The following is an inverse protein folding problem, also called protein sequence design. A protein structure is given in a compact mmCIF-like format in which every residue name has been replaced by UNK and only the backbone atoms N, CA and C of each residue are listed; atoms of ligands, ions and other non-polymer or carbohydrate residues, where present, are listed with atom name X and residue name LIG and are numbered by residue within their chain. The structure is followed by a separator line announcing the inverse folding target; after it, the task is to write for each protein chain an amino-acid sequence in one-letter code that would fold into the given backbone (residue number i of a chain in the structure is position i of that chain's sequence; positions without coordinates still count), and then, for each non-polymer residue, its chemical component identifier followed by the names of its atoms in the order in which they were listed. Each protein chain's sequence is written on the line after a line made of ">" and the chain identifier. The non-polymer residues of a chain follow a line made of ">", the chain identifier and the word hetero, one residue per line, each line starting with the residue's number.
data_IF_336073355796
#
_entry.id   IF_336073355796
#
_cell.length_a   1.000
_cell.length_b   1.000
_cell.length_c   1.000
_cell.angle_alpha   90.00
_cell.angle_beta   90.00
_cell.angle_gamma   90.00
#
_symmetry.space_group_name_H-M   'P 1'
#
loop_
_entity.id
_entity.type
_entity.pdbx_description
1 polymer ?
#
# COMPACT_ATOMS: atom_id res chain seq x y z
N UNK A 1 10.63 -9.50 7.46
CA UNK A 1 10.34 -9.04 8.61
C UNK A 1 11.01 -9.69 9.48
N UNK A 2 10.33 -11.30 9.14
CA UNK A 2 11.48 -12.32 9.94
C UNK A 2 12.93 -12.72 9.51
N UNK A 3 13.43 -12.44 8.66
CA UNK A 3 14.30 -12.40 8.24
C UNK A 3 15.13 -11.30 8.40
N UNK A 4 14.83 -10.26 8.59
CA UNK A 4 15.45 -8.71 9.63
C UNK A 4 15.36 -9.11 11.08
N UNK A 5 14.98 -9.89 11.38
CA UNK A 5 15.01 -10.50 12.94
C UNK A 5 15.94 -11.37 13.16
N UNK A 6 16.17 -12.24 12.40
CA UNK A 6 16.92 -12.87 12.40
C UNK A 6 18.98 -12.82 11.95
N UNK A 7 18.98 -11.53 11.15
CA UNK A 7 20.05 -10.72 10.88
C UNK A 7 20.72 -10.14 12.34
N UNK A 8 19.24 -9.43 12.69
CA UNK A 8 19.35 -8.75 13.89
C UNK A 8 20.66 -9.57 14.92
N UNK A 9 19.64 -10.30 15.42
CA UNK A 9 19.80 -11.72 16.52
C UNK A 9 21.32 -12.35 16.20
N UNK A 10 22.00 -12.29 14.75
CA UNK A 10 23.16 -12.56 14.31
C UNK A 10 24.03 -11.68 14.50
N UNK A 11 23.75 -10.84 14.34
CA UNK A 11 24.58 -9.08 14.15
C UNK A 11 25.03 -8.94 15.81
N UNK A 12 24.09 -8.72 16.55
CA UNK A 12 24.42 -8.69 18.11
C UNK A 12 25.47 -9.37 18.68
N UNK A 13 26.16 -10.22 18.41
CA UNK A 13 27.11 -11.12 18.76
C UNK A 13 28.07 -10.75 18.01
N UNK A 14 28.39 -9.62 17.29
CA UNK A 14 29.59 -9.32 16.92
C UNK A 14 29.51 -7.64 17.32
N UNK A 15 28.38 -6.82 17.97
CA UNK A 15 28.27 -5.53 17.55
C UNK A 15 28.22 -4.92 16.56
N UNK A 16 27.61 -5.12 15.54
CA UNK A 16 27.53 -4.81 14.07
C UNK A 16 26.63 -3.65 13.84
N UNK A 17 26.74 -2.73 13.27
CA UNK A 17 25.68 -2.08 12.80
C UNK A 17 24.91 -2.13 11.56
N UNK A 18 23.10 -2.14 11.72
CA UNK A 18 22.45 -2.52 10.53
C UNK A 18 21.50 -1.54 10.20
N UNK A 19 21.38 -1.53 8.96
CA UNK A 19 20.27 -0.84 8.25
C UNK A 19 19.55 -2.17 7.71
N UNK A 20 18.56 -1.69 7.96
CA UNK A 20 17.49 -2.78 7.87
C UNK A 20 15.81 -2.12 6.92
N UNK A 21 15.95 -2.53 5.56
CA UNK A 21 14.46 -2.09 5.12
C UNK A 21 14.08 -3.20 4.60
N UNK A 22 12.72 -3.32 4.98
CA UNK A 22 11.53 -4.84 4.91
C UNK A 22 10.55 -4.19 4.69
N UNK A 23 9.41 -5.42 5.28
CA UNK A 23 8.11 -4.86 4.57
C UNK A 23 7.60 -3.40 5.01
N UNK A 24 6.47 -3.79 4.44
CA UNK A 24 5.70 -2.52 4.22
C UNK A 24 3.97 -2.98 4.03
N UNK A 25 3.32 -1.85 4.18
CA UNK A 25 1.51 -1.62 4.10
C UNK A 25 1.19 -0.04 4.07
N UNK A 26 2.04 0.78 3.07
CA UNK A 26 2.00 1.76 2.54
C UNK A 26 0.60 2.56 2.46
N UNK A 27 0.15 3.31 3.10
CA UNK A 27 -0.78 3.98 2.52
C UNK A 27 -1.26 5.04 2.01
N UNK A 28 -2.00 5.01 1.55
CA UNK A 28 -2.58 6.72 0.98
C UNK A 28 -3.80 6.91 1.46
N UNK A 29 -3.41 8.44 2.14
CA UNK A 29 -4.68 9.06 2.86
C UNK A 29 -5.36 10.05 1.25
N UNK A 30 -6.76 10.16 1.05
CA UNK A 30 -7.33 11.11 -0.10
C UNK A 30 -8.02 12.04 1.04
N UNK A 31 -7.74 13.03 0.96
CA UNK A 31 -8.83 13.91 1.95
C UNK A 31 -9.93 14.33 1.15
N UNK A 32 -11.00 15.27 1.78
CA UNK A 32 -11.93 15.74 0.97
C UNK A 32 -11.90 16.44 -0.31
N UNK A 33 -10.80 17.37 -0.26
CA UNK A 33 -10.19 18.25 -0.91
C UNK A 33 -9.19 18.21 -1.78
N UNK A 34 -8.94 16.80 -1.88
CA UNK A 34 -7.67 16.08 -2.85
C UNK A 34 -8.22 16.39 -4.09
N UNK A 35 -6.89 16.25 -5.20
CA UNK A 35 -6.75 16.34 -6.47
C UNK A 35 -7.39 14.89 -6.89
N UNK A 36 -8.46 13.93 -7.27
CA UNK A 36 -8.75 12.72 -7.33
C UNK A 36 -8.37 12.22 -8.47
N UNK A 37 -8.28 13.05 -9.47
CA UNK A 37 -7.17 12.75 -10.75
C UNK A 37 -6.30 12.26 -10.72
N UNK A 38 -5.38 13.10 -9.98
CA UNK A 38 -3.80 12.87 -9.73
C UNK A 38 -3.77 11.59 -8.48
N UNK A 39 -4.49 11.49 -7.07
CA UNK A 39 -4.28 10.50 -6.94
C UNK A 39 -4.71 9.52 -6.87
N UNK A 40 -5.82 9.29 -8.14
CA UNK A 40 -5.95 7.64 -8.39
C UNK A 40 -4.66 7.23 -9.31
N UNK A 41 -4.22 8.25 -10.54
CA UNK A 41 -3.38 8.14 -11.30
C UNK A 41 -1.71 7.44 -10.41
N UNK A 42 -1.58 8.24 -9.73
CA UNK A 42 -0.79 8.20 -8.53
C UNK A 42 -1.00 6.30 -7.52
N UNK A 43 -2.20 6.05 -7.37
CA UNK A 43 -2.29 4.78 -6.62
C UNK A 43 -2.07 3.82 -7.91
N UNK A 44 -2.77 4.24 -8.93
CA UNK A 44 -2.39 2.61 -9.84
C UNK A 44 -1.06 2.93 -10.46
N UNK A 45 -0.10 3.78 -10.78
CA UNK A 45 1.11 3.53 -10.89
C UNK A 45 1.98 2.67 -9.87
N UNK A 46 1.86 3.21 -8.62
CA UNK A 46 2.52 2.17 -7.87
C UNK A 46 1.87 0.96 -6.98
N UNK A 47 0.05 0.73 -7.09
CA UNK A 47 0.26 -0.23 -6.25
C UNK A 47 0.00 -1.85 -7.24
N UNK A 48 -0.11 -1.46 -8.70
CA UNK A 48 -0.38 -2.45 -9.49
C UNK A 48 1.07 -3.17 -10.17
N UNK A 49 2.45 -2.53 -10.24
CA UNK A 49 3.36 -3.29 -10.27
C UNK A 49 3.58 -3.98 -8.37
N UNK A 50 3.20 -3.72 -7.74
CA UNK A 50 2.73 -4.35 -6.62
C UNK A 50 3.95 -5.00 -5.36
N UNK A 51 5.13 -5.23 -5.96
CA UNK A 51 6.21 -5.94 -5.88
C UNK A 51 7.29 -4.57 -5.93
N UNK A 52 6.78 -3.70 -4.59
CA UNK A 52 7.92 -2.49 -3.71
C UNK A 52 7.55 -2.72 -2.61
N UNK A 53 8.42 -2.48 -1.88
CA UNK A 53 8.24 -2.51 -0.40
C UNK A 53 7.36 -1.02 -0.08
N UNK A 54 7.57 -0.01 -1.17
CA UNK A 54 7.22 1.10 -1.31
C UNK A 54 5.50 1.37 -1.96
N UNK A 55 5.05 0.30 -2.56
CA UNK A 55 4.46 -0.11 -3.21
C UNK A 55 2.68 0.45 -2.12
N UNK A 56 1.88 1.32 -2.89
CA UNK A 56 0.41 1.63 -2.37
C UNK A 56 -0.12 -0.11 -2.30
N UNK A 57 -0.66 -0.31 -0.77
CA UNK A 57 -1.29 -1.50 -0.91
C UNK A 57 -2.65 -1.30 0.04
N UNK A 58 -2.77 0.19 0.65
CA UNK A 58 -4.08 0.97 1.30
C UNK A 58 -4.31 2.06 1.38
N UNK A 59 -5.56 2.14 0.59
CA UNK A 59 -6.56 3.66 0.48
C UNK A 59 -7.16 4.03 1.77
N UNK A 60 -7.02 4.92 2.35
CA UNK A 60 -7.74 5.54 3.23
C UNK A 60 -8.37 6.54 2.34
N UNK A 61 -9.74 6.65 2.02
CA UNK A 61 -11.01 7.84 1.28
C UNK A 61 -11.75 8.43 2.32
N UNK A 62 -11.93 9.51 1.74
CA UNK A 62 -12.72 10.19 2.90
C UNK A 62 -13.86 9.89 2.14
N UNK A 63 -15.33 10.18 2.84
CA UNK A 63 -16.24 9.25 2.07
C UNK A 63 -16.83 10.46 1.19
N UNK A 64 -16.66 11.67 1.23
CA UNK A 64 -17.11 12.59 0.48
C UNK A 64 -16.87 12.42 -1.17
N UNK A 65 -15.70 11.59 -1.32
CA UNK A 65 -15.04 11.64 -2.54
C UNK A 65 -14.87 10.11 -2.92
N UNK A 66 -15.41 8.80 -2.19
CA UNK A 66 -15.50 7.54 -2.54
C UNK A 66 -15.88 7.64 -3.74
N UNK A 67 -17.01 7.22 -4.21
CA UNK A 67 -18.07 7.07 -5.12
C UNK A 67 -16.71 8.05 -6.40
N UNK A 68 -16.23 8.80 -6.44
CA UNK A 68 -15.79 9.38 -7.40
C UNK A 68 -14.59 8.57 -7.85
N UNK A 69 -13.63 8.98 -6.47
CA UNK A 69 -12.36 7.95 -6.34
C UNK A 69 -12.62 6.18 -6.73
N UNK A 70 -13.75 5.77 -6.72
CA UNK A 70 -13.56 4.53 -6.99
C UNK A 70 -14.09 4.40 -8.40
N UNK A 71 -14.77 4.66 -8.82
CA UNK A 71 -15.16 5.10 -10.19
C UNK A 71 -13.89 5.00 -11.48
N UNK A 72 -12.77 6.41 -11.03
CA UNK A 72 -12.20 6.19 -11.76
C UNK A 72 -10.98 5.62 -11.92
N UNK A 73 -10.72 5.01 -10.10
CA UNK A 73 -9.92 3.79 -9.97
C UNK A 73 -9.66 2.52 -10.74
N UNK A 74 -11.28 2.02 -10.91
CA UNK A 74 -11.77 0.98 -11.99
C UNK A 74 -11.40 1.35 -13.04
N UNK A 75 -11.79 2.21 -13.65
CA UNK A 75 -11.66 2.60 -14.94
C UNK A 75 -10.07 2.32 -15.54
N UNK A 76 -9.25 3.26 -14.71
CA UNK A 76 -7.70 3.23 -14.98
C UNK A 76 -7.36 1.84 -14.66
N UNK A 77 -7.49 1.10 -13.77
CA UNK A 77 -7.05 -0.19 -13.37
C UNK A 77 -7.11 -1.19 -14.54
N UNK A 78 -8.60 -1.32 -15.24
CA UNK A 78 -8.89 -2.49 -16.49
C UNK A 78 -8.10 -1.79 -17.71
N UNK A 79 -7.80 -0.65 -17.52
CA UNK A 79 -6.31 -0.32 -19.15
C UNK A 79 -5.59 -0.54 -18.58
N UNK A 80 -4.85 -0.95 -17.50
CA UNK A 80 -3.64 -1.79 -16.80
C UNK A 80 -3.06 -2.96 -17.42
N UNK A 81 -1.91 -3.04 -17.70
CA UNK A 81 -1.58 -4.22 -17.95
C UNK A 81 -2.04 -5.26 -16.49
N UNK A 82 -1.56 -6.68 -16.61
CA UNK A 82 -1.65 -7.55 -15.42
C UNK A 82 -0.30 -7.12 -14.82
N UNK A 83 0.14 -7.78 -13.80
CA UNK A 83 1.63 -7.50 -13.14
C UNK A 83 1.96 -8.61 -13.09
N UNK A 84 2.79 -9.04 -13.46
CA UNK A 84 4.08 -9.95 -13.56
C UNK A 84 4.52 -10.17 -12.19
N UNK A 85 4.43 -11.46 -11.45
CA UNK A 85 4.95 -11.64 -10.21
C UNK A 85 6.24 -12.36 -10.27
N UNK A 86 6.93 -12.41 -9.65
CA UNK A 86 8.42 -13.16 -9.41
C UNK A 86 8.12 -14.60 -9.79
N UNK A 87 7.08 -15.01 -9.45
CA UNK A 87 6.84 -16.77 -9.50
C UNK A 87 5.77 -17.23 -8.75
N UNK A 88 5.34 -18.41 -9.01
CA UNK A 88 4.62 -19.27 -8.65
C UNK A 88 3.93 -19.24 -7.27
N UNK A 89 4.80 -19.02 -6.47
CA UNK A 89 4.70 -18.78 -4.66
C UNK A 89 4.39 -17.62 -4.52
N UNK A 90 4.50 -16.55 -5.56
CA UNK A 90 3.69 -15.40 -5.36
C UNK A 90 2.80 -15.18 -5.87
N UNK A 91 1.99 -15.87 -7.00
CA UNK A 91 0.73 -16.18 -7.47
C UNK A 91 0.11 -16.96 -6.10
N UNK A 92 0.48 -18.09 -5.84
CA UNK A 92 -0.21 -18.42 -4.48
C UNK A 92 -0.76 -17.96 -3.26
N UNK A 93 0.46 -16.73 -2.94
CA UNK A 93 0.39 -15.94 -2.05
C UNK A 93 -0.82 -14.97 -2.50
N UNK A 94 -1.06 -13.98 -3.56
CA UNK A 94 -1.69 -13.42 -4.10
C UNK A 94 -3.37 -14.25 -3.55
N UNK A 95 -3.44 -15.55 -4.30
CA UNK A 95 -4.77 -16.28 -4.57
C UNK A 95 -5.29 -15.84 -3.47
N UNK A 96 -4.66 -16.91 -1.66
CA UNK A 96 -4.84 -16.71 -0.82
C UNK A 96 -5.33 -15.42 -0.25
N UNK A 97 -4.67 -14.42 -0.31
CA UNK A 97 -5.33 -13.20 0.19
C UNK A 97 -6.54 -12.52 -0.39
N UNK A 98 -6.65 -13.08 -2.03
CA UNK A 98 -7.92 -12.80 -2.76
C UNK A 98 -9.31 -13.45 -1.82
N UNK A 99 -9.20 -14.92 -1.32
CA UNK A 99 -9.72 -16.08 -1.04
C UNK A 99 -10.13 -15.02 0.66
N UNK A 100 -9.31 -14.64 1.40
CA UNK A 100 -9.54 -14.11 2.15
C UNK A 100 -9.97 -12.74 2.72
N UNK A 101 -9.75 -11.80 1.23
CA UNK A 101 -10.55 -10.76 1.14
C UNK A 101 -12.08 -11.06 0.89
N UNK A 102 -12.18 -11.92 0.18
CA UNK A 102 -13.26 -12.35 -0.24
C UNK A 102 -14.66 -12.95 0.92
N UNK A 103 -13.86 -13.05 2.33
CA UNK A 103 -14.78 -13.21 3.32
C UNK A 103 -15.49 -12.21 4.27
N UNK A 104 -15.05 -10.78 4.18
CA UNK A 104 -15.32 -9.31 4.76
C UNK A 104 -15.55 -8.79 3.98
N UNK A 105 -14.25 -8.57 2.60
CA UNK A 105 -14.62 -7.08 1.64
C UNK A 105 -15.46 -7.74 0.67
N UNK A 106 -15.12 -6.43 0.07
CA UNK A 106 -16.57 -6.45 -1.68
C UNK A 106 -15.49 -6.46 -2.29
N UNK A 107 -15.29 -6.92 -3.59
CA UNK A 107 -14.48 -7.43 -4.42
C UNK A 107 -14.89 -6.42 -5.46
N UNK A 108 -14.24 -5.32 -6.00
CA UNK A 108 -14.82 -4.17 -6.95
C UNK A 108 -14.30 -3.94 -8.33
N UNK A 109 -13.02 -5.54 -8.25
CA UNK A 109 -12.59 -5.30 -9.73
C UNK A 109 -11.02 -6.09 -9.33
N UNK A 110 -11.13 -7.85 -10.77
CA UNK A 110 -9.77 -7.86 -10.42
C UNK A 110 -10.15 -9.85 -9.56
N UNK A 111 -8.96 -9.97 -9.05
CA UNK A 111 -9.55 -11.14 -8.11
C UNK A 111 -9.12 -12.37 -8.90
N UNK A 112 -8.63 -12.54 -10.27
CA UNK A 112 -8.26 -13.24 -10.84
C UNK A 112 -6.52 -13.78 -11.57
N UNK A 113 -6.24 -14.32 -12.40
CA UNK A 113 -5.28 -14.74 -13.83
C UNK A 113 -6.19 -13.71 -15.09
N UNK A 114 -5.08 -13.42 -15.70
CA UNK A 114 -5.41 -12.75 -17.20
C UNK A 114 -6.08 -13.81 -17.56
N UNK A 115 -7.00 -13.74 -18.35
CA UNK A 115 -7.76 -14.95 -19.46
C UNK A 115 -6.96 -15.08 -20.58
N UNK A 116 -5.93 -13.77 -21.11
CA UNK A 116 -5.58 -13.42 -23.01
C UNK A 116 -4.24 -14.48 -22.27
N UNK A 117 -4.16 -15.13 -23.35
CA UNK A 117 -3.51 -16.24 -23.92
C UNK A 117 -2.08 -15.72 -24.31
N UNK A 118 -2.12 -14.72 -24.26
CA UNK A 118 -0.70 -13.77 -24.20
C UNK A 118 0.61 -13.99 -23.05
N UNK A 119 -0.45 -14.02 -21.94
CA UNK A 119 -0.11 -14.34 -20.46
C UNK A 119 -0.28 -15.43 -19.70
N UNK A 120 -0.36 -16.33 -20.69
CA UNK A 120 -0.70 -17.63 -20.01
C UNK A 120 0.62 -18.66 -19.58
N UNK A 121 1.88 -18.38 -20.35
CA UNK A 121 3.25 -18.04 -19.63
C UNK A 121 3.94 -17.98 -18.83
N UNK A 122 3.27 -16.85 -18.27
CA UNK A 122 3.41 -15.99 -16.72
C UNK A 122 3.15 -15.92 -15.53
N UNK A 123 4.16 -15.66 -14.48
CA UNK A 123 2.82 -15.33 -13.22
C UNK A 123 2.40 -14.14 -13.42
N UNK A 124 1.29 -13.98 -14.39
CA UNK A 124 0.47 -12.90 -14.16
C UNK A 124 -0.94 -12.72 -13.24
N UNK A 125 -0.91 -11.27 -12.70
CA UNK A 125 -2.17 -11.37 -11.81
C UNK A 125 -2.95 -10.19 -12.05
N UNK A 126 -4.22 -10.02 -12.63
CA UNK A 126 -4.51 -8.96 -12.90
C UNK A 126 -5.20 -7.75 -11.50
N UNK A 127 -4.65 -6.27 -11.76
CA UNK A 127 -5.11 -5.43 -11.04
C UNK A 127 -6.12 -5.62 -10.06
N UNK A 128 -6.31 -5.73 -8.52
CA UNK A 128 -7.53 -6.15 -8.02
C UNK A 128 -7.76 -5.14 -6.74
N UNK A 129 -8.31 -4.79 -6.88
CA UNK A 129 -9.02 -4.03 -5.38
C UNK A 129 -10.37 -4.69 -4.58
N UNK A 130 -9.83 -4.42 -3.25
CA UNK A 130 -11.24 -4.48 -2.25
C UNK A 130 -11.64 -3.44 -1.32
N UNK A 131 -13.17 -3.31 -1.43
CA UNK A 131 -13.03 -1.98 -0.27
C UNK A 131 -13.82 -3.30 0.94
N UNK A 132 -13.21 -2.45 2.45
CA UNK A 132 -13.83 -2.85 3.56
C UNK A 132 -14.70 -1.75 4.31
N UNK A 133 -15.31 -2.34 5.29
CA UNK A 133 -15.96 -1.71 6.37
C UNK A 133 -14.64 -1.22 7.49
N UNK A 134 -13.79 -2.24 7.35
CA UNK A 134 -12.89 -1.76 8.75
C UNK A 134 -11.27 -2.33 7.96
N UNK A 135 -10.40 -2.45 8.75
CA UNK A 135 -8.75 -2.71 8.47
C UNK A 135 -8.43 -4.53 9.48
N UNK A 136 -9.68 -4.74 10.16
CA UNK A 136 -9.48 -6.42 11.14
C UNK A 136 -9.04 -7.46 9.48
N UNK A 137 -9.12 -7.27 8.22
CA UNK A 137 -9.24 -7.96 7.58
C UNK A 137 -7.60 -8.46 7.46
N UNK A 138 -7.30 -9.26 7.26
CA UNK A 138 -5.48 -9.55 6.80
C UNK A 138 -5.03 -8.63 5.73
N UNK A 139 -5.90 -8.68 4.62
CA UNK A 139 -5.63 -8.11 3.47
C UNK A 139 -5.38 -6.46 3.69
N UNK A 140 -5.80 -5.78 4.73
CA UNK A 140 -5.92 -4.73 5.21
C UNK A 140 -4.42 -4.47 6.08
N UNK A 141 -4.02 -5.53 6.85
CA UNK A 141 -3.15 -5.70 7.64
C UNK A 141 -1.50 -6.24 7.51
N UNK A 142 -1.85 -6.85 5.91
CA UNK A 142 -0.61 -7.86 6.10
C UNK A 142 0.19 -7.48 4.43
N UNK A 143 1.81 -7.51 4.40
CA UNK A 143 2.33 -7.04 3.30
C UNK A 143 1.76 -8.31 1.90
N UNK A 144 1.45 -8.46 1.15
CA UNK A 144 0.50 -9.34 0.05
C UNK A 144 2.04 -9.26 -0.66
N UNK A 145 2.45 -8.28 -1.09
CA UNK A 145 3.63 -8.25 -2.19
C UNK A 145 3.29 -8.70 -3.65
N UNK A 146 2.15 -8.09 -3.93
CA UNK A 146 1.29 -8.28 -4.85
C UNK A 146 0.41 -7.84 -5.60
N UNK A 147 -0.31 -7.16 -6.88
CA UNK A 147 -1.32 -6.01 -7.38
C UNK A 147 -2.77 -5.70 -6.52
N UNK A 148 -2.95 -6.03 -5.07
CA UNK A 148 -3.15 -6.15 -4.30
C UNK A 148 -4.17 -5.53 -3.47
N UNK A 149 -4.97 -3.91 -3.72
CA UNK A 149 -5.29 -3.04 -3.13
C UNK A 149 -6.25 -3.27 -2.06
N UNK A 150 -6.05 -2.27 -0.79
CA UNK A 150 -7.44 -2.30 0.12
C UNK A 150 -7.67 -1.17 0.47
N UNK A 151 -9.44 -0.72 -0.05
CA UNK A 151 -9.59 0.56 0.47
C UNK A 151 -10.61 0.43 1.61
N UNK A 152 -10.78 1.64 2.51
CA UNK A 152 -11.21 2.29 3.94
C UNK A 152 -11.58 3.31 4.08
N UNK A 153 -13.23 3.55 4.49
CA UNK A 153 -13.70 4.92 4.08
C UNK A 153 -13.14 5.36 5.74
N UNK A 154 -13.02 7.07 5.81
CA UNK A 154 -13.01 7.95 6.65
C UNK A 154 -13.76 8.68 6.70
N UNK A 155 -14.29 9.04 8.25
CA UNK A 155 -14.71 10.76 8.25
C UNK A 155 -14.24 12.19 8.31
N UNK A 156 -13.35 11.59 9.30
CA UNK A 156 -12.46 12.94 9.87
C UNK A 156 -10.54 12.25 9.62
N UNK A 157 -9.76 13.69 9.92
CA UNK A 157 -8.43 13.36 10.13
C UNK A 157 -7.93 12.88 10.90
N UNK A 158 -9.04 12.62 11.97
CA UNK A 158 -8.39 11.56 12.94
C UNK A 158 -8.75 10.19 12.94
N UNK A 159 -9.59 10.57 12.53
CA UNK A 159 -10.03 9.07 12.13
C UNK A 159 -8.61 7.94 11.37
N UNK A 160 -8.94 8.98 9.71
CA UNK A 160 -7.98 8.39 9.11
C UNK A 160 -6.08 8.32 9.37
N UNK A 161 -5.77 9.08 10.45
CA UNK A 161 -4.58 9.20 11.27
C UNK A 161 -4.49 8.03 12.02
N UNK A 162 -4.96 7.36 12.98
CA UNK A 162 -5.60 6.43 13.78
C UNK A 162 -5.08 5.39 12.96
N UNK A 163 -5.92 5.01 11.69
CA UNK A 163 -6.47 3.66 10.75
C UNK A 163 -4.56 3.83 9.76
N UNK A 164 -4.40 4.79 9.62
CA UNK A 164 -2.78 5.20 9.20
C UNK A 164 -2.02 4.27 9.79
N UNK A 165 -1.56 5.16 11.27
CA UNK A 165 -0.76 4.26 12.57
C UNK A 165 -1.05 3.08 12.95
N UNK A 166 -2.59 2.48 12.83
CA UNK A 166 -2.88 1.12 13.12
C UNK A 166 -2.50 0.10 12.32
N UNK A 167 -1.19 -0.34 12.23
CA UNK A 167 -0.13 -0.92 11.24
C UNK A 167 1.80 -1.33 12.42
N UNK A 168 1.61 -2.39 11.73
CA UNK A 168 3.11 -2.84 12.59
C UNK A 168 4.08 -2.59 11.67
N UNK A 169 3.77 -1.97 10.54
CA UNK A 169 4.85 -1.13 9.49
C UNK A 169 4.86 0.45 9.50
N UNK A 170 5.88 0.87 8.78
CA UNK A 170 5.61 2.32 9.42
C UNK A 170 6.74 3.02 7.85
N UNK A 171 7.05 2.58 6.52
CA UNK A 171 7.83 2.42 5.64
C UNK A 171 7.57 3.87 5.10
N UNK A 172 6.36 4.04 4.28
CA UNK A 172 6.18 5.22 3.64
C UNK A 172 4.38 5.70 3.58
N UNK A 173 3.96 6.77 3.50
CA UNK A 173 2.56 6.80 3.32
C UNK A 173 2.69 8.13 2.39
N UNK A 174 1.84 8.43 1.61
CA UNK A 174 1.09 9.26 0.87
C UNK A 174 -0.20 10.20 1.29
N UNK A 175 -0.04 11.24 0.98
CA UNK A 175 -1.26 12.18 1.71
C UNK A 175 -1.84 12.93 0.43
N UNK A 176 -2.92 12.90 0.24
CA UNK A 176 -3.29 14.20 -0.62
C UNK A 176 -4.53 15.04 -0.34
N UNK A 177 -4.45 16.13 -0.36
CA UNK A 177 -4.72 17.06 0.10
C UNK A 177 -4.50 18.80 -0.09
N UNK A 178 -5.10 20.04 -0.54
CA UNK A 178 -5.02 20.77 -0.47
C UNK A 178 -4.82 22.29 0.08
N UNK A 179 -5.25 21.40 1.40
CA UNK A 179 -5.17 22.09 2.72
C UNK A 179 -3.60 22.13 3.54
N UNK A 180 -3.21 22.89 3.50
CA UNK A 180 -1.85 22.92 4.70
C UNK A 180 -2.04 22.88 5.78
N UNK A 181 -2.21 22.84 6.33
CA UNK A 181 -3.17 22.51 7.37
C UNK A 181 -3.46 20.93 7.76
N UNK A 182 -4.06 20.63 6.73
CA UNK A 182 -4.22 18.81 7.18
C UNK A 182 -3.06 18.41 6.74
N UNK A 183 -1.64 19.16 5.61
CA UNK A 183 -0.64 18.50 5.37
C UNK A 183 0.11 18.31 6.64
N UNK A 184 0.16 19.39 7.37
CA UNK A 184 0.97 19.69 8.57
C UNK A 184 0.90 19.26 9.59
N UNK A 185 -0.87 18.85 9.74
CA UNK A 185 -1.56 17.52 10.89
C UNK A 185 -0.85 16.26 10.58
N UNK A 186 -0.98 15.66 9.09
CA UNK A 186 -0.84 14.41 9.06
C UNK A 186 1.15 14.10 8.57
N UNK A 187 1.77 15.07 8.22
CA UNK A 187 3.16 14.68 8.32
C UNK A 187 3.99 14.98 9.58
N UNK A 188 3.58 15.39 10.77
CA UNK A 188 4.02 15.59 11.89
C UNK A 188 3.39 14.41 12.68
N UNK A 189 2.63 13.57 12.23
CA UNK A 189 2.01 12.44 13.45
C UNK A 189 1.73 11.04 13.13
N UNK A 190 2.20 10.93 11.45
CA UNK A 190 2.00 9.60 10.73
C UNK A 190 3.41 8.72 11.47
N UNK A 191 3.08 7.46 11.72
CA UNK A 191 4.37 6.90 12.35
C UNK A 191 5.12 6.00 11.08
N UNK A 192 5.66 6.61 10.14
CA UNK A 192 6.50 6.82 8.79
C UNK A 192 7.50 6.84 8.37
N UNK A 193 8.88 6.28 8.20
CA UNK A 193 9.94 6.93 7.41
C UNK A 193 9.79 8.43 6.91
N UNK A 194 8.81 8.04 5.54
CA UNK A 194 8.55 8.74 4.53
C UNK A 194 7.41 9.09 4.73
N UNK A 195 7.17 10.88 3.91
CA UNK A 195 5.34 10.95 4.06
C UNK A 195 5.81 11.79 2.60
N UNK A 196 4.82 11.65 1.08
CA UNK A 196 4.68 11.92 0.30
C UNK A 196 3.23 12.90 0.46
N UNK A 197 3.44 13.76 0.49
CA UNK A 197 2.63 15.36 -0.08
C UNK A 197 2.10 15.28 -1.58
N UNK A 198 1.04 14.75 -2.29
CA UNK A 198 0.18 15.08 -3.34
C UNK A 198 1.24 14.94 -4.61
N UNK A 199 2.07 13.36 -3.62
CA UNK A 199 2.62 12.40 -4.36
C UNK A 199 3.05 11.29 -3.95
N UNK A 200 3.41 9.63 -4.07
CA UNK A 200 3.86 9.04 -3.30
C UNK A 200 4.72 8.58 -2.99
N UNK A 201 5.30 9.66 -2.60
CA UNK A 201 7.06 9.72 -1.80
C UNK A 201 7.36 9.19 -2.70
N UNK A 202 8.70 9.40 -3.07
CA UNK A 202 9.93 8.39 -3.71
C UNK A 202 11.57 8.67 -3.35
N UNK A 203 12.13 7.82 -3.89
CA UNK A 203 13.72 7.81 -3.25
C UNK A 203 14.33 9.18 -3.70
N UNK A 204 14.19 10.31 -2.92
CA UNK A 204 15.26 11.67 -3.17
C UNK A 204 16.77 10.93 -2.97
N UNK A 205 17.64 11.21 -3.84
CA UNK A 205 18.65 11.04 -3.51
C UNK A 205 19.84 11.29 -2.73
N UNK A 206 18.87 12.75 -1.64
CA UNK A 206 19.55 13.55 -0.60
C UNK A 206 18.90 13.19 0.77
N UNK A 207 17.47 12.06 0.65
CA UNK A 207 17.09 12.14 1.84
C UNK A 207 17.17 10.78 2.41
N UNK A 208 17.23 10.59 3.47
CA UNK A 208 17.79 9.16 4.44
C UNK A 208 16.25 8.57 3.80
N UNK A 209 16.85 7.27 3.45
CA UNK A 209 15.81 6.12 3.45
C UNK A 209 15.64 5.35 4.42
N UNK A 210 14.60 4.68 5.31
CA UNK A 210 14.17 3.59 5.93
C UNK A 210 12.75 3.89 6.58
N UNK A 211 12.78 2.70 7.34
CA UNK A 211 10.99 2.21 7.60
C UNK A 211 11.20 2.74 9.50
N UNK A 212 9.72 3.35 9.93
CA UNK A 212 9.67 2.70 11.57
C UNK A 212 9.17 1.35 11.78
N UNK A 213 9.18 1.04 13.03
CA UNK A 213 8.29 -0.26 13.52
C UNK A 213 9.03 -1.66 13.08
N UNK A 214 7.92 -2.02 12.39
CA UNK A 214 8.47 -3.40 11.64
C UNK A 214 9.33 -3.71 10.37
N UNK A 215 9.42 -2.24 9.59
CA UNK A 215 9.53 -1.75 8.29
C UNK A 215 10.95 -1.70 8.23
N UNK A 216 11.65 -1.42 9.54
CA UNK A 216 13.11 -1.13 9.19
C UNK A 216 13.92 -0.76 10.38
N UNK A 217 15.09 -0.64 10.34
CA UNK A 217 15.97 0.20 11.34
C UNK A 217 17.25 0.59 10.44
N UNK A 218 17.93 1.69 11.27
CA UNK A 218 18.53 2.44 10.47
C UNK A 218 18.54 3.43 9.28
N UNK A 219 18.98 4.47 9.09
CA UNK A 219 19.05 5.43 7.50
C UNK A 219 19.91 5.50 7.38
#
# INVERSE_FOLDING_TARGET
>A
TATGQKIMASASKGLKRLQLNLGSKTVQIVSADADISKAVNATVASAYPGQACSAISRVLIHQSVREEFLQLLKSRSLESDPCLLIDQTAIQRVERYIDLGKKTGELLFGGQKPVDEKYAKGCYFEPTCFLFEDQSNPVCREEIFGPVLSVIEFDDDNEALNLANDTNFGLLASIWTENPQREQFFVSRLETGIVGVNNNGGLVHRTPWGGFKRSGIGR
#
